data_IF_255929333620
#
_entry.id   IF_255929333620
#
_cell.length_a   1.000
_cell.length_b   1.000
_cell.length_c   1.000
_cell.angle_alpha   90.00
_cell.angle_beta   90.00
_cell.angle_gamma   90.00
#
_symmetry.space_group_name_H-M   'P 1'
#
loop_
_entity.id
_entity.type
_entity.pdbx_description
1 polymer ?
#
# COMPACT_ATOMS: atom_id res chain seq x y z
N UNK A 1 2.60 -8.32 -8.11
CA UNK A 1 3.59 -7.58 -9.00
C UNK A 1 3.60 -6.50 -7.79
N UNK A 2 5.00 -6.33 -7.18
CA UNK A 2 4.91 -5.35 -6.09
C UNK A 2 4.72 -4.06 -6.30
N UNK A 3 4.03 -3.25 -5.82
CA UNK A 3 3.69 -1.70 -6.05
C UNK A 3 5.39 -0.80 -5.67
N UNK A 4 5.58 -0.13 -6.80
CA UNK A 4 7.01 0.45 -6.75
C UNK A 4 6.61 1.67 -5.77
N UNK A 5 7.61 2.24 -4.69
CA UNK A 5 7.80 3.12 -4.09
C UNK A 5 7.33 4.39 -5.05
N UNK A 6 6.74 5.20 -4.35
CA UNK A 6 6.45 7.16 -5.12
C UNK A 6 5.09 6.54 -5.63
N UNK A 7 4.55 4.91 -6.12
CA UNK A 7 2.74 5.38 -6.24
C UNK A 7 1.89 5.93 -5.67
N UNK A 8 1.04 6.24 -6.81
CA UNK A 8 -0.02 6.93 -6.14
C UNK A 8 -1.11 5.80 -6.02
N UNK A 9 -1.82 4.93 -4.78
CA UNK A 9 -2.93 4.60 -4.93
C UNK A 9 -4.40 5.88 -4.80
N UNK A 10 -4.85 6.12 -5.54
CA UNK A 10 -5.65 7.31 -5.12
C UNK A 10 -5.10 8.24 -4.40
N UNK A 11 -5.56 8.51 -3.07
CA UNK A 11 -4.68 10.02 -2.41
C UNK A 11 -3.43 9.34 -2.07
N UNK A 12 -2.93 7.94 -1.63
CA UNK A 12 -1.99 7.74 -0.70
C UNK A 12 -0.82 7.62 -1.58
N UNK A 13 0.40 8.39 -1.15
CA UNK A 13 1.71 7.65 -1.75
C UNK A 13 2.48 6.58 -0.83
N UNK A 14 2.75 5.63 -2.48
CA UNK A 14 3.52 4.59 -1.64
C UNK A 14 5.06 4.65 -0.93
N UNK A 15 5.23 4.30 0.23
CA UNK A 15 6.44 4.29 0.55
C UNK A 15 7.38 3.45 0.26
N UNK A 16 7.07 1.74 1.15
CA UNK A 16 7.50 0.88 0.87
C UNK A 16 6.78 -0.34 1.12
N UNK A 17 7.01 -1.53 1.01
CA UNK A 17 6.02 -3.28 1.13
C UNK A 17 6.82 -3.42 2.56
N UNK A 18 5.78 -3.69 3.24
CA UNK A 18 5.59 -3.80 4.66
C UNK A 18 5.71 -5.32 4.79
N UNK A 19 4.90 -5.91 3.86
CA UNK A 19 4.84 -7.44 3.78
C UNK A 19 3.61 -8.04 2.75
N UNK A 20 4.14 -9.35 2.89
CA UNK A 20 3.18 -10.41 1.76
C UNK A 20 2.95 -11.54 2.20
N UNK A 21 2.02 -11.99 1.61
CA UNK A 21 1.22 -13.47 2.23
C UNK A 21 0.18 -13.87 1.52
N UNK A 22 -0.30 -15.28 1.40
CA UNK A 22 -1.34 -15.47 1.05
C UNK A 22 -3.07 -14.68 0.92
N UNK A 23 -2.81 -13.73 2.15
CA UNK A 23 -4.05 -13.01 2.03
C UNK A 23 -4.08 -11.54 1.20
N UNK A 24 -2.89 -11.04 0.17
CA UNK A 24 -2.53 -10.33 -0.71
C UNK A 24 -1.00 -9.72 0.63
N UNK A 25 -1.17 -8.06 -0.28
CA UNK A 25 0.01 -7.22 0.30
C UNK A 25 -0.03 -6.19 1.13
N UNK A 26 0.81 -5.68 2.14
CA UNK A 26 0.56 -4.75 2.86
C UNK A 26 1.59 -3.78 2.51
N UNK A 27 1.47 -2.48 2.27
CA UNK A 27 2.27 -1.43 1.97
C UNK A 27 2.27 -0.15 2.88
N UNK A 28 3.49 0.46 3.10
CA UNK A 28 3.18 1.62 4.02
C UNK A 28 3.09 3.02 3.38
N UNK A 29 2.27 3.53 3.58
CA UNK A 29 1.48 4.90 2.26
C UNK A 29 1.39 6.28 3.60
N UNK A 30 2.30 7.20 2.07
CA UNK A 30 1.49 8.80 3.30
C UNK A 30 0.11 9.19 3.01
N UNK A 31 -0.78 8.96 3.61
CA UNK A 31 -2.03 10.01 3.62
C UNK A 31 -2.20 11.56 3.74
N UNK A 32 -1.48 12.11 2.91
CA UNK A 32 -1.97 13.82 2.23
C UNK A 32 -3.46 14.29 3.26
N UNK A 33 -3.97 13.99 3.30
CA UNK A 33 -5.50 14.26 4.16
C UNK A 33 -5.58 14.52 5.27
N UNK A 34 -4.99 13.64 6.38
CA UNK A 34 -4.02 13.82 7.71
C UNK A 34 -3.61 13.69 8.09
N UNK A 35 -2.26 13.50 6.78
CA UNK A 35 -0.89 14.00 7.31
C UNK A 35 -0.50 12.97 8.29
N UNK A 36 -0.13 11.45 7.77
CA UNK A 36 -0.17 10.19 8.63
C UNK A 36 0.66 9.42 7.40
N UNK A 37 1.24 8.48 8.36
CA UNK A 37 1.82 6.79 7.43
C UNK A 37 0.48 6.72 7.86
N UNK A 38 0.19 5.33 7.06
CA UNK A 38 -0.81 4.19 6.84
C UNK A 38 -0.25 3.25 6.44
N UNK A 39 -0.46 1.84 6.45
CA UNK A 39 -0.82 0.50 6.11
C UNK A 39 -1.68 0.35 5.16
N UNK A 40 -1.79 -0.10 4.22
CA UNK A 40 -2.84 -0.26 2.88
C UNK A 40 -2.59 -1.73 2.56
N UNK A 41 -3.90 -2.31 3.16
CA UNK A 41 -3.94 -4.16 2.56
C UNK A 41 -4.33 -3.76 0.85
N UNK A 42 -3.32 -4.73 0.18
CA UNK A 42 -3.82 -4.80 -1.06
C UNK A 42 -4.51 -6.40 -1.33
N UNK A 43 -5.70 -6.66 -2.01
CA UNK A 43 -6.48 -8.26 -1.76
C UNK A 43 -5.86 -8.59 -3.47
N UNK A 44 -5.88 -9.49 -3.12
CA UNK A 44 -5.67 -10.51 -4.30
C UNK A 44 -7.09 -9.98 -5.32
N UNK A 45 -6.70 -10.35 -6.98
CA UNK A 45 -7.81 -10.45 -7.70
C UNK A 45 -8.66 -11.22 -7.40
N UNK A 46 -8.51 -12.53 -7.38
CA UNK A 46 -9.20 -13.46 -6.90
C UNK A 46 -8.94 -14.25 -6.34
N UNK A 47 -9.25 -15.45 -5.37
CA UNK A 47 -9.29 -16.14 -4.11
C UNK A 47 -9.19 -17.67 -5.17
#
# INVERSE_FOLDING_TARGET
>A
MAISPNTRLGRYEIRSQLGAGGMGEVYLARDPKINRDVAIKVLPAAF
#
